data_IF_660669247107
#
_entry.id   IF_660669247107
#
_cell.length_a   1.000
_cell.length_b   1.000
_cell.length_c   1.000
_cell.angle_alpha   90.00
_cell.angle_beta   90.00
_cell.angle_gamma   90.00
#
_symmetry.space_group_name_H-M   'P 1'
#
loop_
_entity.id
_entity.type
_entity.pdbx_description
1 polymer ?
#
# COMPACT_ATOMS: atom_id res chain seq x y z
N UNK A 1 17.38 -1.73 -6.24
CA UNK A 1 16.28 -2.96 -6.25
C UNK A 1 14.77 -2.61 -6.31
N UNK A 2 13.96 -3.15 -6.05
CA UNK A 2 12.46 -3.59 -6.25
C UNK A 2 12.00 -3.13 -4.93
N UNK A 3 12.41 -3.46 -4.20
CA UNK A 3 12.09 -2.20 -2.56
C UNK A 3 12.13 -0.38 -3.36
N UNK A 4 13.34 0.02 -3.61
CA UNK A 4 13.26 1.44 -3.90
C UNK A 4 12.58 1.91 -4.98
N UNK A 5 12.52 0.73 -6.11
CA UNK A 5 11.35 0.68 -7.09
C UNK A 5 10.21 1.30 -6.71
N UNK A 6 9.32 0.22 -6.06
CA UNK A 6 7.88 0.78 -5.58
C UNK A 6 8.19 1.53 -4.57
N UNK A 7 8.90 2.18 -3.65
CA UNK A 7 8.92 2.96 -2.54
C UNK A 7 9.22 4.50 -3.66
N UNK A 8 10.49 4.64 -4.27
CA UNK A 8 10.41 5.87 -5.47
C UNK A 8 9.16 6.70 -6.51
N UNK A 9 8.64 5.21 -6.49
CA UNK A 9 7.39 5.53 -7.94
C UNK A 9 6.08 5.70 -7.13
N UNK A 10 6.06 5.15 -6.03
CA UNK A 10 4.48 5.87 -4.74
C UNK A 10 5.23 7.21 -4.30
N UNK A 11 6.25 7.29 -3.81
CA UNK A 11 6.36 8.94 -2.97
C UNK A 11 6.71 10.00 -4.31
N UNK A 12 7.11 9.52 -5.66
CA UNK A 12 6.97 10.52 -6.38
C UNK A 12 5.67 10.64 -7.05
N UNK A 13 4.88 9.93 -7.02
CA UNK A 13 3.52 10.10 -7.55
C UNK A 13 2.91 11.14 -6.45
N UNK A 14 3.20 10.56 -5.21
CA UNK A 14 2.39 11.49 -4.36
C UNK A 14 2.87 13.03 -4.10
N UNK A 15 4.32 13.09 -4.18
CA UNK A 15 4.96 14.39 -4.18
C UNK A 15 3.83 15.37 -5.28
N UNK A 16 3.74 14.96 -6.90
CA UNK A 16 3.80 15.95 -7.78
C UNK A 16 2.46 15.59 -7.40
N UNK A 17 1.55 14.77 -7.27
CA UNK A 17 -0.16 14.88 -6.86
C UNK A 17 -0.20 16.42 -5.80
N UNK A 18 0.55 16.50 -4.83
CA UNK A 18 0.25 17.20 -3.36
C UNK A 18 0.81 18.30 -4.26
N UNK A 19 1.79 18.59 -4.49
CA UNK A 19 2.13 19.71 -5.27
C UNK A 19 0.97 20.64 -6.22
N UNK A 20 0.58 19.40 -6.99
CA UNK A 20 -0.47 20.03 -7.91
C UNK A 20 -1.48 20.81 -7.26
N UNK A 21 -2.17 19.59 -6.25
CA UNK A 21 -3.16 20.11 -5.18
C UNK A 21 -2.83 21.00 -4.55
N UNK A 22 -1.63 21.48 -3.94
CA UNK A 22 -1.41 22.86 -3.83
C UNK A 22 -1.28 23.94 -4.48
N UNK A 23 -1.44 23.96 -5.65
CA UNK A 23 -0.96 24.88 -6.33
C UNK A 23 -2.35 25.05 -7.33
N UNK A 24 -3.22 24.16 -7.29
CA UNK A 24 -4.66 25.01 -7.63
C UNK A 24 -5.24 25.26 -6.62
N UNK A 25 -5.56 24.44 -5.39
CA UNK A 25 -6.50 25.10 -4.26
C UNK A 25 -5.34 25.05 -3.05
N UNK A 26 -4.58 26.48 -3.55
CA UNK A 26 -3.65 26.63 -1.67
C UNK A 26 -4.54 27.08 -1.09
N UNK A 27 -5.90 27.67 -0.94
CA UNK A 27 -6.76 27.35 0.45
C UNK A 27 -7.02 26.72 1.04
N UNK A 28 -6.99 25.45 0.52
CA UNK A 28 -7.06 23.98 1.29
C UNK A 28 -5.77 23.84 2.22
N UNK A 29 -4.79 24.33 2.08
CA UNK A 29 -3.56 24.27 2.37
C UNK A 29 -3.00 24.95 3.13
N UNK A 30 -2.68 24.91 4.60
CA UNK A 30 -1.83 25.53 5.32
C UNK A 30 -0.24 25.20 5.18
N UNK A 31 0.90 26.01 4.88
CA UNK A 31 2.11 25.56 5.38
C UNK A 31 2.47 25.37 7.12
N UNK A 32 2.74 23.76 7.00
CA UNK A 32 2.70 23.65 8.80
C UNK A 32 4.12 23.26 9.06
N UNK A 33 5.27 23.83 8.39
CA UNK A 33 6.24 23.26 8.29
C UNK A 33 6.93 23.62 9.84
N UNK A 34 7.73 23.10 10.47
CA UNK A 34 8.22 23.71 11.92
C UNK A 34 9.56 23.03 12.32
N UNK A 35 10.60 23.92 11.95
CA UNK A 35 12.06 22.57 11.59
C UNK A 35 12.40 21.54 12.22
N UNK A 36 11.99 22.12 14.19
CA UNK A 36 12.60 21.22 15.30
C UNK A 36 11.66 19.79 15.38
N UNK A 37 10.02 20.14 15.12
CA UNK A 37 8.83 18.85 15.75
C UNK A 37 9.21 18.15 14.20
N UNK A 38 9.52 18.50 12.75
CA UNK A 38 9.66 18.37 11.54
C UNK A 38 11.00 17.21 11.39
N UNK A 39 11.89 17.53 12.23
CA UNK A 39 12.98 16.79 12.25
C UNK A 39 13.00 15.64 13.10
N UNK A 40 12.59 16.05 14.59
CA UNK A 40 12.15 14.44 14.70
C UNK A 40 11.31 14.07 14.93
N UNK A 41 10.07 14.49 13.72
CA UNK A 41 8.98 13.32 12.89
C UNK A 41 9.86 12.38 12.33
N UNK A 42 10.59 13.24 11.08
CA UNK A 42 11.73 12.40 10.51
C UNK A 42 12.64 11.26 10.53
N UNK A 43 13.15 11.35 12.21
CA UNK A 43 13.38 10.74 12.64
C UNK A 43 13.34 9.60 13.31
N UNK A 44 11.77 9.65 13.57
CA UNK A 44 10.75 8.88 14.66
C UNK A 44 10.44 7.61 12.97
N UNK A 45 9.79 8.55 12.05
CA UNK A 45 9.14 8.13 10.70
C UNK A 45 10.15 7.25 9.73
N UNK A 46 10.95 7.46 9.43
CA UNK A 46 12.36 6.87 8.90
C UNK A 46 12.59 5.38 9.64
N UNK A 47 12.46 5.17 10.81
CA UNK A 47 12.46 3.82 11.45
C UNK A 47 10.91 3.16 11.52
N UNK A 48 10.05 4.26 12.14
CA UNK A 48 8.86 3.46 11.91
C UNK A 48 7.95 2.88 11.75
N UNK A 49 7.61 3.70 10.64
CA UNK A 49 6.82 3.45 9.87
C UNK A 49 7.25 2.28 8.47
N UNK A 50 8.74 2.21 8.12
CA UNK A 50 8.84 0.96 7.49
C UNK A 50 8.61 -0.22 8.44
N UNK A 51 9.01 -0.59 9.73
CA UNK A 51 9.17 -1.61 10.34
C UNK A 51 7.22 -1.70 10.77
N UNK A 52 6.42 -0.76 10.95
CA UNK A 52 4.95 -1.13 10.96
C UNK A 52 4.62 -1.75 9.81
N UNK A 53 5.07 -0.85 8.41
CA UNK A 53 4.77 -1.74 6.81
C UNK A 53 5.05 -2.89 6.83
N UNK A 54 6.05 -3.13 6.84
CA UNK A 54 7.25 -4.63 6.44
C UNK A 54 6.17 -5.71 7.54
N UNK A 55 6.11 -5.01 9.07
CA UNK A 55 5.31 -6.19 10.17
C UNK A 55 3.93 -6.75 8.97
N UNK A 56 3.36 -5.68 8.72
CA UNK A 56 1.78 -5.85 7.77
C UNK A 56 1.92 -6.50 6.81
N UNK A 57 3.14 -6.59 5.88
CA UNK A 57 3.07 -6.80 4.74
C UNK A 57 3.63 -8.47 4.76
N UNK A 58 4.28 -8.95 6.36
CA UNK A 58 5.03 -9.96 6.56
C UNK A 58 4.13 -10.91 6.91
N UNK A 59 2.82 -10.40 8.03
CA UNK A 59 1.28 -10.86 8.08
C UNK A 59 1.08 -11.32 6.88
N UNK A 60 0.35 -10.02 6.59
CA UNK A 60 -0.94 -10.29 5.03
C UNK A 60 -0.16 -11.03 3.88
N UNK A 61 1.29 -11.08 3.43
CA UNK A 61 1.34 -11.49 2.25
C UNK A 61 2.47 -12.33 2.19
N UNK A 62 3.07 -12.35 3.46
CA UNK A 62 3.68 -13.60 3.89
C UNK A 62 3.57 -14.63 4.44
N UNK A 63 2.22 -14.42 5.68
CA UNK A 63 1.73 -15.15 6.28
C UNK A 63 0.74 -15.78 5.71
N UNK A 64 -0.16 -15.45 5.90
CA UNK A 64 -1.86 -15.25 5.82
C UNK A 64 -2.02 -15.69 4.38
N UNK A 65 -1.38 -14.91 3.22
CA UNK A 65 -1.62 -15.10 2.12
C UNK A 65 -1.29 -16.80 1.40
N UNK A 66 -0.18 -16.94 1.71
CA UNK A 66 0.31 -18.37 1.52
C UNK A 66 -0.12 -19.44 2.13
N UNK A 67 -0.18 -19.18 3.70
CA UNK A 67 -0.83 -20.11 4.61
C UNK A 67 -2.22 -20.71 3.79
N UNK A 68 -3.09 -19.71 3.63
CA UNK A 68 -4.57 -19.74 3.40
C UNK A 68 -4.22 -20.42 2.21
N UNK A 69 -3.58 -19.84 1.27
CA UNK A 69 -2.75 -20.35 -0.51
C UNK A 69 -2.96 -22.13 -0.20
N UNK A 70 -1.56 -22.27 0.86
CA UNK A 70 -1.72 -23.68 1.09
C UNK A 70 -3.11 -24.71 1.18
N UNK A 71 -4.03 -24.21 2.31
CA UNK A 71 -4.88 -24.71 2.48
C UNK A 71 -6.43 -24.78 1.38
N UNK A 72 -6.21 -23.94 0.95
CA UNK A 72 -7.77 -23.86 -0.50
C UNK A 72 -7.06 -24.42 -1.83
N UNK A 73 -5.48 -24.41 -1.78
CA UNK A 73 -5.28 -24.72 -2.82
C UNK A 73 -5.50 -23.87 -4.45
N UNK A 74 -5.80 -22.74 -3.90
CA UNK A 74 -5.94 -21.75 -5.21
C UNK A 74 -5.18 -20.44 -4.78
N UNK A 75 -5.16 -19.38 -5.80
CA UNK A 75 -4.12 -18.05 -5.41
C UNK A 75 -5.30 -16.86 -5.17
N UNK A 76 -6.31 -17.10 -5.52
CA UNK A 76 -6.96 -15.70 -5.81
C UNK A 76 -8.48 -15.38 -4.57
N UNK A 77 -8.46 -16.92 -3.48
CA UNK A 77 -9.39 -16.75 -2.48
C UNK A 77 -8.58 -16.34 -1.87
N UNK A 78 -7.15 -16.85 -1.04
CA UNK A 78 -6.15 -15.82 -0.42
C UNK A 78 -5.78 -14.13 -0.63
N UNK A 79 -5.99 -13.64 -2.07
CA UNK A 79 -6.12 -12.54 -2.49
C UNK A 79 -7.12 -11.53 -1.75
N UNK A 80 -8.15 -12.53 -2.11
CA UNK A 80 -9.09 -11.10 -1.81
C UNK A 80 -9.87 -11.72 -0.48
N UNK A 81 -9.28 -12.70 0.42
CA UNK A 81 -9.63 -12.89 2.18
C UNK A 81 -8.29 -11.42 2.88
N UNK A 82 -7.40 -11.65 1.91
CA UNK A 82 -6.29 -11.05 2.84
C UNK A 82 -6.19 -9.62 2.40
N UNK A 83 -6.83 -9.33 1.14
CA UNK A 83 -6.92 -7.51 1.09
C UNK A 83 -8.37 -7.16 2.00
N UNK A 84 -9.07 -7.92 2.03
CA UNK A 84 -10.56 -7.38 2.52
C UNK A 84 -10.17 -7.38 4.29
N UNK A 85 -9.21 -8.82 4.57
CA UNK A 85 -8.96 -8.16 5.99
C UNK A 85 -7.71 -7.32 6.54
N UNK A 86 -7.36 -6.47 5.51
CA UNK A 86 -6.50 -5.15 5.38
C UNK A 86 -6.77 -4.70 5.22
N UNK A 87 -7.93 -4.11 4.63
CA UNK A 87 -8.61 -2.58 4.39
C UNK A 87 -9.61 -2.93 5.77
N UNK A 88 -10.28 -3.71 6.15
CA UNK A 88 -10.80 -4.16 7.33
C UNK A 88 -10.55 -3.82 8.79
N UNK A 89 -9.11 -3.44 8.98
CA UNK A 89 -8.04 -3.24 9.75
C UNK A 89 -8.14 -1.86 10.09
N UNK A 90 -8.61 -0.95 8.73
CA UNK A 90 -8.72 0.55 9.00
C UNK A 90 -10.51 0.95 8.77
N UNK A 91 -11.53 0.19 9.39
CA UNK A 91 -12.69 0.43 9.75
C UNK A 91 -13.16 1.40 10.93
N UNK A 92 -11.91 1.38 11.91
CA UNK A 92 -11.95 2.68 12.96
C UNK A 92 -11.44 3.94 12.83
N UNK A 93 -10.19 3.67 11.75
CA UNK A 93 -9.76 5.31 11.34
C UNK A 93 -10.82 6.32 11.13
N UNK A 94 -10.17 7.23 11.58
CA UNK A 94 -11.25 8.79 11.68
C UNK A 94 -11.61 9.01 10.81
N UNK A 95 -10.68 8.69 9.37
CA UNK A 95 -11.69 8.73 7.90
C UNK A 95 -12.49 8.18 7.59
N UNK A 96 -12.91 7.20 8.46
CA UNK A 96 -14.19 6.24 7.74
C UNK A 96 -14.99 7.02 8.49
N UNK A 97 -15.01 7.55 9.90
CA UNK A 97 -16.29 8.47 10.69
C UNK A 97 -16.12 10.16 9.70
N UNK A 98 -15.17 10.50 9.06
CA UNK A 98 -15.37 11.93 8.40
C UNK A 98 -15.88 11.52 6.74
N UNK A 99 -15.46 10.68 6.07
CA UNK A 99 -15.45 10.63 4.63
C UNK A 99 -16.75 9.13 4.87
N UNK A 100 -17.27 8.67 5.43
CA UNK A 100 -17.83 7.60 5.43
C UNK A 100 -17.16 6.14 5.00
N UNK A 101 -18.03 5.00 4.93
CA UNK A 101 -17.95 3.88 3.76
C UNK A 101 -17.09 3.70 3.16
N UNK A 102 -17.13 4.76 1.89
CA UNK A 102 -17.03 4.82 0.99
C UNK A 102 -15.23 4.66 0.42
N UNK A 103 -14.68 5.18 1.43
CA UNK A 103 -13.42 5.18 1.83
C UNK A 103 -12.35 3.99 2.14
N UNK A 104 -13.85 2.85 2.46
CA UNK A 104 -12.76 1.47 2.99
C UNK A 104 -12.79 0.38 1.24
N UNK A 105 -13.52 1.04 -0.22
CA UNK A 105 -13.08 0.89 -1.31
C UNK A 105 -11.56 1.14 -0.96
N UNK A 106 -10.95 2.55 -1.16
CA UNK A 106 -9.67 2.52 -1.31
C UNK A 106 -8.80 1.92 -0.31
N UNK A 107 -9.26 1.50 0.98
CA UNK A 107 -8.40 0.38 1.84
C UNK A 107 -8.62 -0.79 1.64
N UNK A 108 -9.18 -1.16 0.90
CA UNK A 108 -9.45 -2.90 0.26
C UNK A 108 -8.95 -3.07 -0.69
N UNK A 109 -8.82 -1.95 -2.07
CA UNK A 109 -8.19 -1.61 -3.18
C UNK A 109 -6.48 -1.55 -2.73
N UNK A 110 -5.89 -1.21 -1.65
CA UNK A 110 -4.58 -0.97 -1.20
C UNK A 110 -4.30 -2.47 -1.08
N UNK A 111 -5.46 -2.78 -0.32
CA UNK A 111 -5.18 -4.57 -0.04
C UNK A 111 -4.79 -5.41 -1.27
N UNK A 112 -5.81 -5.49 -2.25
CA UNK A 112 -5.62 -5.41 -3.56
C UNK A 112 -4.20 -5.46 -4.12
N UNK A 113 -3.74 -4.52 -4.70
CA UNK A 113 -2.76 -3.48 -5.18
C UNK A 113 -1.60 -4.56 -4.94
N UNK A 114 -1.10 -4.50 -3.50
CA UNK A 114 0.02 -5.06 -2.52
C UNK A 114 -0.18 -6.24 -3.07
N UNK A 115 -1.54 -7.51 -2.92
CA UNK A 115 -1.34 -8.33 -3.08
C UNK A 115 -1.26 -9.28 -4.56
N UNK A 116 -1.61 -8.24 -5.46
CA UNK A 116 -1.34 -8.47 -6.69
C UNK A 116 -0.08 -8.06 -6.70
N UNK A 117 0.74 -7.06 -6.84
CA UNK A 117 2.28 -6.61 -6.89
C UNK A 117 3.31 -7.86 -6.27
N UNK A 118 2.87 -8.88 -5.17
CA UNK A 118 2.95 -9.81 -4.05
C UNK A 118 3.46 -11.08 -5.34
N UNK A 119 1.95 -11.48 -6.04
CA UNK A 119 1.55 -12.90 -6.52
C UNK A 119 2.49 -12.27 -7.79
N UNK A 120 2.20 -11.19 -8.62
CA UNK A 120 2.84 -11.13 -10.02
C UNK A 120 4.67 -11.16 -10.33
N UNK A 121 4.83 -10.67 -8.64
CA UNK A 121 6.59 -10.49 -8.83
C UNK A 121 7.47 -11.94 -8.43
N UNK A 122 6.26 -12.45 -7.42
CA UNK A 122 6.41 -13.82 -6.97
C UNK A 122 8.08 -13.74 -5.44
N UNK A 123 7.55 -11.56 -5.02
CA UNK A 123 8.25 -11.81 -3.66
C UNK A 123 7.54 -10.19 -3.41
N UNK A 124 8.19 -10.03 -2.19
CA UNK A 124 7.57 -8.76 -1.87
C UNK A 124 8.24 -7.58 -1.62
N UNK A 125 8.96 -7.31 -1.97
CA UNK A 125 9.32 -6.57 -1.98
C UNK A 125 9.29 -5.41 -2.86
N UNK A 126 8.60 -5.49 -3.82
CA UNK A 126 7.45 -4.14 -4.45
C UNK A 126 6.70 -3.55 -3.54
N UNK A 127 5.40 -4.56 -2.84
CA UNK A 127 5.04 -4.35 -1.86
C UNK A 127 5.74 -3.27 -0.57
N UNK A 128 6.27 -4.20 -0.50
CA UNK A 128 7.22 -3.67 1.31
C UNK A 128 7.70 -2.26 0.15
N UNK A 129 8.23 -1.71 -0.43
CA UNK A 129 8.82 -0.71 -0.86
C UNK A 129 8.09 0.79 -1.21
N UNK A 130 6.63 -0.06 -1.89
CA UNK A 130 4.95 0.85 -2.15
C UNK A 130 4.64 1.21 -0.50
N UNK A 131 4.76 0.69 0.14
CA UNK A 131 3.81 0.31 1.41
C UNK A 131 4.18 1.15 2.17
N UNK A 132 5.59 0.77 2.69
CA UNK A 132 6.72 2.10 2.97
C UNK A 132 6.64 3.70 2.31
N UNK A 133 7.21 3.06 1.20
CA UNK A 133 6.66 4.83 0.67
C UNK A 133 5.66 5.32 0.57
N UNK A 134 4.75 5.11 0.03
CA UNK A 134 3.08 5.35 0.27
C UNK A 134 3.11 6.35 2.05
N UNK A 135 3.43 5.36 2.79
CA UNK A 135 3.18 5.52 4.60
C UNK A 135 3.94 7.14 4.82
N UNK A 136 4.96 6.79 4.43
CA UNK A 136 6.33 7.77 4.87
C UNK A 136 5.98 8.69 3.98
N UNK A 137 5.57 8.82 2.89
CA UNK A 137 5.59 10.25 2.34
C UNK A 137 4.83 10.96 2.74
N UNK A 138 3.45 10.05 3.03
CA UNK A 138 2.12 10.49 3.70
C UNK A 138 2.38 11.45 4.88
N UNK A 139 3.10 10.61 5.74
CA UNK A 139 3.01 11.46 7.07
C UNK A 139 4.47 13.03 6.85
N UNK A 140 4.88 12.61 6.38
CA UNK A 140 5.85 13.47 6.45
C UNK A 140 5.32 14.82 5.43
N UNK A 141 4.84 14.95 3.89
CA UNK A 141 4.34 15.54 3.29
C UNK A 141 2.78 16.11 3.78
N UNK A 142 1.73 15.54 3.89
CA UNK A 142 0.80 16.33 4.26
C UNK A 142 -0.02 15.42 5.43
N UNK A 143 -0.99 15.96 6.83
CA UNK A 143 -1.63 16.20 7.41
C UNK A 143 -3.04 16.57 7.53
N UNK A 144 -4.02 15.84 8.45
CA UNK A 144 -5.33 17.12 8.59
C UNK A 144 -6.05 16.02 9.60
N UNK A 145 -6.47 16.87 10.51
CA UNK A 145 -7.28 16.85 11.86
C UNK A 145 -8.06 15.51 11.91
N UNK A 146 -8.20 14.92 10.45
CA UNK A 146 -9.42 14.00 10.58
C UNK A 146 -9.15 12.45 10.01
N UNK A 147 -7.53 12.79 9.63
CA UNK A 147 -6.44 11.66 9.38
C UNK A 147 -5.41 10.44 10.66
N UNK A 148 -5.76 9.67 10.56
CA UNK A 148 -5.04 8.86 11.71
C UNK A 148 -3.53 9.19 11.21
N UNK A 149 -3.16 9.41 10.53
CA UNK A 149 -1.61 10.51 10.20
C UNK A 149 -1.48 11.87 11.02
N UNK A 150 -1.55 12.46 12.56
CA UNK A 150 -1.49 13.60 12.85
C UNK A 150 -0.15 13.81 13.00
N UNK A 151 0.46 14.20 12.22
CA UNK A 151 1.77 14.52 12.13
C UNK A 151 2.42 16.08 11.81
N UNK A 152 3.70 16.42 12.62
CA UNK A 152 4.24 17.94 12.11
C UNK A 152 4.73 17.38 10.98
N UNK A 153 3.87 17.58 9.72
CA UNK A 153 4.51 17.22 8.34
C UNK A 153 4.43 18.82 7.42
N UNK A 154 4.90 18.88 6.52
CA UNK A 154 5.12 20.24 5.45
C UNK A 154 3.78 20.88 5.38
N UNK A 155 2.79 20.13 5.42
CA UNK A 155 1.81 21.02 4.94
C UNK A 155 0.30 20.37 5.55
N UNK A 156 -0.91 21.23 6.38
CA UNK A 156 -1.73 20.54 6.69
C UNK A 156 -3.05 20.69 5.87
N UNK A 157 -3.90 19.68 5.18
CA UNK A 157 -4.88 19.96 4.88
C UNK A 157 -6.20 20.28 5.81
N UNK A 158 -6.41 21.25 5.22
CA UNK A 158 -8.03 22.01 5.76
C UNK A 158 -8.96 22.05 5.53
N UNK A 159 -9.24 21.44 4.08
CA UNK A 159 -10.52 21.14 3.96
C UNK A 159 -11.49 20.38 4.31
N UNK A 160 -12.68 20.40 3.57
CA UNK A 160 -13.45 19.54 4.16
C UNK A 160 -13.89 18.17 3.86
N UNK A 161 -13.41 17.26 4.79
CA UNK A 161 -13.54 15.46 4.53
C UNK A 161 -14.44 15.07 3.98
N UNK A 162 -14.72 15.41 2.23
CA UNK A 162 -15.63 14.96 1.18
C UNK A 162 -15.13 13.33 1.13
N UNK A 163 -15.73 11.97 0.47
CA UNK A 163 -15.88 11.07 -0.04
C UNK A 163 -16.50 11.20 -1.18
N UNK A 164 -15.99 11.69 -2.38
CA UNK A 164 -16.62 11.49 -3.60
C UNK A 164 -16.51 10.18 -4.07
N UNK A 165 -16.28 10.41 -5.75
CA UNK A 165 -16.15 9.57 -6.98
C UNK A 165 -14.57 9.48 -6.99
N UNK A 166 -13.74 10.85 -6.58
CA UNK A 166 -12.43 10.79 -6.48
C UNK A 166 -12.03 9.77 -5.19
N UNK A 167 -12.01 9.41 -4.19
CA UNK A 167 -11.77 8.15 -3.51
C UNK A 167 -11.91 6.32 -4.65
N UNK A 168 -12.58 6.76 -5.43
CA UNK A 168 -12.32 5.59 -6.45
C UNK A 168 -11.09 5.65 -7.59
N UNK A 169 -11.09 7.00 -7.75
CA UNK A 169 -9.77 7.41 -8.59
C UNK A 169 -8.86 6.82 -8.60
N UNK A 170 -7.83 6.70 -7.44
CA UNK A 170 -6.83 5.94 -6.43
C UNK A 170 -6.83 4.37 -7.17
N UNK A 171 -8.18 3.73 -6.90
CA UNK A 171 -7.90 2.17 -6.86
C UNK A 171 -8.62 2.08 -8.35
N UNK A 172 -9.55 2.79 -8.95
CA UNK A 172 -9.86 2.07 -10.71
C UNK A 172 -8.96 2.67 -11.79
N UNK A 173 -8.10 3.68 -11.83
CA UNK A 173 -6.94 4.38 -12.39
C UNK A 173 -5.36 4.39 -12.14
N UNK A 174 -5.06 4.65 -11.10
CA UNK A 174 -4.19 4.85 -10.30
C UNK A 174 -3.42 3.21 -9.80
N UNK A 175 -3.91 3.05 -9.10
CA UNK A 175 -3.68 1.23 -8.87
C UNK A 175 -2.85 0.41 -10.33
N UNK A 176 -4.29 0.31 -11.22
CA UNK A 176 -4.06 -0.43 -12.55
C UNK A 176 -2.68 0.21 -13.11
N UNK A 177 -2.54 1.48 -12.93
CA UNK A 177 -1.11 1.86 -13.92
C UNK A 177 -0.18 1.92 -13.22
N UNK A 178 0.10 2.23 -11.70
CA UNK A 178 1.04 1.45 -10.95
C UNK A 178 1.79 0.09 -11.73
N UNK A 179 0.63 -1.09 -11.62
CA UNK A 179 0.30 -2.56 -11.89
C UNK A 179 1.03 -2.59 -13.48
N UNK A 180 0.75 -1.63 -14.60
CA UNK A 180 0.92 -1.61 -15.36
C UNK A 180 2.62 -1.34 -15.68
N UNK A 181 3.29 0.00 -15.11
CA UNK A 181 4.11 0.42 -14.85
C UNK A 181 5.30 -0.61 -14.33
N UNK A 182 4.66 -1.26 -13.38
CA UNK A 182 5.83 -2.38 -12.62
C UNK A 182 5.64 -4.05 -13.91
N UNK A 183 4.61 -3.99 -14.28
CA UNK A 183 4.53 -5.24 -14.95
C UNK A 183 5.75 -4.93 -16.59
N UNK A 184 5.30 -3.80 -16.75
CA UNK A 184 6.66 -3.73 -18.11
C UNK A 184 7.83 -3.28 -17.63
N UNK A 185 8.28 -3.16 -16.55
CA UNK A 185 9.84 -3.15 -16.11
C UNK A 185 10.39 -4.49 -15.41
N UNK A 186 9.23 -5.39 -14.98
CA UNK A 186 10.10 -6.53 -14.33
C UNK A 186 9.38 -7.44 -15.48
N UNK A 187 8.45 -7.56 -16.47
CA UNK A 187 8.40 -8.39 -17.44
C UNK A 187 7.29 -9.19 -17.05
N UNK A 188 6.37 -8.84 -16.21
CA UNK A 188 5.03 -9.71 -15.58
C UNK A 188 4.42 -10.54 -16.68
N UNK A 189 4.02 -11.79 -16.64
CA UNK A 189 4.00 -12.72 -17.35
C UNK A 189 2.36 -13.41 -17.03
N UNK A 190 1.93 -14.77 -17.24
CA UNK A 190 1.02 -15.20 -17.23
C UNK A 190 0.37 -15.10 -15.77
N UNK A 191 -0.16 -13.59 -15.88
CA UNK A 191 -1.22 -13.15 -14.79
C UNK A 191 -2.50 -14.10 -14.61
N UNK A 192 -2.93 -15.14 -15.54
CA UNK A 192 -4.54 -15.69 -15.34
C UNK A 192 -3.64 -16.85 -14.14
N UNK A 193 -2.54 -17.85 -14.35
CA UNK A 193 -2.40 -18.47 -13.40
C UNK A 193 -1.30 -18.06 -12.38
N UNK A 194 -0.60 -16.35 -12.39
CA UNK A 194 -0.19 -15.96 -10.92
C UNK A 194 -1.29 -15.47 -10.08
N UNK A 195 -2.47 -15.05 -10.43
CA UNK A 195 -3.47 -14.60 -9.78
C UNK A 195 -4.81 -15.56 -9.81
N UNK A 196 -5.03 -16.48 -10.42
CA UNK A 196 -5.86 -17.40 -10.18
C UNK A 196 -5.94 -18.54 -10.33
N UNK A 197 -4.22 -19.10 -10.41
CA UNK A 197 -3.72 -20.63 -10.48
C UNK A 197 -3.75 -21.71 -9.24
N UNK A 198 -3.57 -22.82 -9.62
CA UNK A 198 -4.13 -23.47 -8.34
C UNK A 198 -2.41 -23.14 -7.53
N UNK A 199 -2.09 -23.68 -6.26
CA UNK A 199 -1.12 -24.02 -5.55
C UNK A 199 -1.07 -25.43 -5.40
N UNK A 200 0.44 -26.00 -5.93
CA UNK A 200 0.51 -27.14 -5.79
C UNK A 200 1.49 -27.65 -4.91
N UNK A 201 1.26 -28.64 -4.48
CA UNK A 201 2.19 -29.09 -3.44
C UNK A 201 3.92 -29.44 -3.89
N UNK A 202 4.80 -28.47 -2.62
CA UNK A 202 6.40 -28.82 -3.19
C UNK A 202 6.50 -30.49 -3.47
N UNK A 203 7.27 -30.25 -4.73
CA UNK A 203 7.89 -32.05 -5.33
C UNK A 203 8.95 -32.27 -3.74
N UNK A 204 8.22 -33.39 -3.20
CA UNK A 204 8.76 -33.92 -1.89
C UNK A 204 10.34 -34.86 -2.63
N UNK A 205 11.61 -33.96 -2.20
CA UNK A 205 12.77 -34.67 -2.41
C UNK A 205 13.09 -35.70 -2.32
N UNK A 206 12.64 -36.97 -3.13
CA UNK A 206 13.54 -38.05 -2.29
C UNK A 206 14.82 -37.66 -2.34
N UNK A 207 15.36 -37.99 -1.43
CA UNK A 207 16.69 -38.14 -1.00
C UNK A 207 17.09 -40.01 -1.23
N UNK A 208 18.02 -39.80 -2.40
CA UNK A 208 17.76 -41.22 -2.76
C UNK A 208 18.83 -41.77 -1.68
N UNK A 209 18.45 -42.64 -0.83
CA UNK A 209 19.02 -43.49 -0.19
C UNK A 209 20.25 -43.59 -1.38
N UNK A 210 21.50 -43.34 -0.99
CA UNK A 210 22.47 -44.27 -1.36
C UNK A 210 23.15 -44.89 -0.49
N UNK A 211 22.82 -46.00 -0.50
CA UNK A 211 23.70 -46.91 0.84
C UNK A 211 25.33 -47.50 0.23
#
# INVERSE_FOLDING_TARGET
GRVWFGFGLVAAFTIIVTLIEYSVNPEDFLVNFQPVPFTILVGIAIIMIPLQTSFEEYLFRGYFMQGLGTLVKNRWLPLIITSVCFGGLHFFNPEVTQMGNLIMIYYIGTGFLLGIMTLMDEGMELALGFHAGNNLTAALLVTADWTAFQTESIFKDISDPTAGIDVLVPVFIIYPLFLFIMAKKYGWSDWKNKLFGKVEKPETIKLSEES
#
